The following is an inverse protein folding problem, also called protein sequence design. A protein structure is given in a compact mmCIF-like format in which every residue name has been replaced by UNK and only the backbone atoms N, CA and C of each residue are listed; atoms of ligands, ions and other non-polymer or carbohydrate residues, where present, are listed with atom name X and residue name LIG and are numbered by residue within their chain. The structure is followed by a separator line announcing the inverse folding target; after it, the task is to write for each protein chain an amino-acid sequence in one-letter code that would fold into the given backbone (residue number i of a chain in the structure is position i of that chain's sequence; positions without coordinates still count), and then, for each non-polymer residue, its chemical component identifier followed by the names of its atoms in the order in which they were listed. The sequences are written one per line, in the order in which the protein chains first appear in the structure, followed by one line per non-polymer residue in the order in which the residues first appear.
data_IF_308588101463
#
_entry.id   IF_308588101463
#
_cell.length_a   1.000
_cell.length_b   1.000
_cell.length_c   1.000
_cell.angle_alpha   90.00
_cell.angle_beta   90.00
_cell.angle_gamma   90.00
#
_symmetry.space_group_name_H-M   'P 1'
#
loop_
_entity.id
_entity.type
_entity.pdbx_description
1 polymer ?
#
# COMPACT_ATOMS: atom_id res chain seq x y z
N UNK A 1 8.41 -11.70 8.37
CA UNK A 1 7.47 -11.82 7.42
C UNK A 1 8.03 -10.94 5.44
N UNK A 2 7.87 -11.49 4.39
CA UNK A 2 8.19 -11.14 3.54
C UNK A 2 7.95 -9.61 3.41
N UNK A 3 8.34 -9.32 2.35
CA UNK A 3 7.79 -7.70 1.70
C UNK A 3 7.78 -8.00 -0.02
N UNK A 4 6.38 -6.99 0.22
CA UNK A 4 5.88 -7.10 -1.22
C UNK A 4 5.17 -6.04 -1.43
N UNK A 5 5.14 -5.52 -2.90
CA UNK A 5 4.81 -4.08 -3.47
C UNK A 5 3.77 -4.44 -4.15
N UNK A 6 2.49 -4.30 -4.59
CA UNK A 6 1.83 -3.67 -5.68
C UNK A 6 1.10 -2.60 -6.28
N UNK A 7 1.19 -2.46 -7.50
CA UNK A 7 0.55 -1.36 -7.94
C UNK A 7 -0.87 -1.54 -9.05
N UNK A 8 -1.76 -0.54 -8.61
CA UNK A 8 -2.95 -0.38 -9.22
C UNK A 8 -3.81 0.86 -9.09
N UNK A 9 -5.16 0.65 -9.09
CA UNK A 9 -6.41 1.89 -9.05
C UNK A 9 -6.78 1.33 -7.66
N UNK A 10 -7.41 2.57 -7.05
CA UNK A 10 -8.71 2.14 -6.32
C UNK A 10 -9.77 3.86 -6.34
N UNK A 11 -11.03 3.00 -6.43
CA UNK A 11 -11.94 4.39 -6.84
C UNK A 11 -11.80 5.23 -5.66
N UNK A 12 -11.88 6.62 -6.65
CA UNK A 12 -11.36 7.99 -5.80
C UNK A 12 -9.93 8.05 -4.38
N UNK A 13 -9.58 7.24 -4.62
CA UNK A 13 -8.07 7.47 -3.89
C UNK A 13 -7.03 8.38 -4.34
N UNK A 14 -7.47 8.75 -5.58
CA UNK A 14 -6.91 10.39 -6.58
C UNK A 14 -7.19 11.59 -5.65
N UNK A 15 -8.18 11.83 -4.81
CA UNK A 15 -8.32 12.49 -4.00
C UNK A 15 -8.39 12.67 -3.05
N UNK A 16 -7.53 13.60 -2.36
CA UNK A 16 -6.89 13.85 -1.02
C UNK A 16 -7.89 13.62 0.51
N UNK A 17 -8.95 14.12 0.22
CA UNK A 17 -10.20 13.76 1.16
C UNK A 17 -10.24 12.42 1.41
N UNK A 18 -10.39 11.81 0.25
CA UNK A 18 -10.71 9.85 0.72
C UNK A 18 -9.31 9.35 0.69
N UNK A 19 -8.23 9.53 0.08
CA UNK A 19 -7.18 8.91 0.26
C UNK A 19 -6.65 9.69 2.06
N UNK A 20 -6.64 10.55 2.27
CA UNK A 20 -6.22 10.81 3.40
C UNK A 20 -7.28 10.30 5.05
N UNK A 21 -8.37 9.78 4.53
CA UNK A 21 -9.54 9.17 5.31
C UNK A 21 -9.33 8.19 4.95
N UNK A 22 -9.30 7.11 4.12
CA UNK A 22 -8.40 5.78 4.09
C UNK A 22 -7.20 5.77 5.25
N UNK A 23 -6.27 6.68 4.48
CA UNK A 23 -5.09 6.44 5.44
C UNK A 23 -5.28 6.67 6.94
N UNK A 24 -6.05 7.56 7.43
CA UNK A 24 -6.54 7.92 9.28
C UNK A 24 -7.17 7.04 9.42
N UNK A 25 -7.48 6.62 8.94
CA UNK A 25 -9.40 5.12 9.26
C UNK A 25 -8.34 4.11 9.33
N UNK A 26 -6.89 3.62 9.39
CA UNK A 26 -6.48 2.50 9.97
C UNK A 26 -5.42 2.82 11.19
N UNK A 27 -5.78 2.76 11.97
CA UNK A 27 -4.88 3.09 13.21
C UNK A 27 -3.75 2.87 13.87
N UNK A 28 -3.57 1.66 12.79
CA UNK A 28 -1.92 0.98 12.74
C UNK A 28 -1.36 0.40 12.09
N UNK A 29 -2.19 0.49 11.01
CA UNK A 29 -1.55 0.10 9.17
C UNK A 29 -0.94 -1.30 9.25
N UNK A 30 -1.53 -1.98 10.42
CA UNK A 30 -1.73 -3.49 10.56
C UNK A 30 -3.38 -4.20 10.50
N UNK A 31 -3.62 -4.07 9.34
CA UNK A 31 -4.86 -4.55 9.21
C UNK A 31 -5.20 -6.15 9.90
N UNK A 32 -4.32 -7.10 10.40
CA UNK A 32 -4.45 -7.68 10.66
C UNK A 32 -2.67 -8.66 11.33
N UNK A 33 -2.93 -9.74 12.16
CA UNK A 33 -1.73 -10.14 12.85
C UNK A 33 -0.54 -10.68 11.45
N UNK A 34 -1.01 -10.91 10.72
CA UNK A 34 -0.33 -11.54 9.60
C UNK A 34 0.39 -10.79 8.93
N UNK A 35 -0.06 -9.26 8.66
CA UNK A 35 0.39 -8.19 8.08
C UNK A 35 0.83 -7.07 8.07
N UNK A 36 1.18 -5.97 8.03
CA UNK A 36 1.15 -4.97 8.02
C UNK A 36 1.69 -4.05 6.43
N UNK A 37 0.75 -3.10 6.27
CA UNK A 37 0.79 -2.15 5.30
C UNK A 37 2.12 -0.60 5.66
N UNK A 38 2.98 -0.81 5.12
CA UNK A 38 4.08 -0.03 5.53
C UNK A 38 4.41 1.47 4.77
N UNK A 39 3.92 1.16 3.32
CA UNK A 39 3.85 2.96 2.71
C UNK A 39 3.13 2.61 1.72
N UNK A 40 2.25 3.81 1.36
CA UNK A 40 1.09 3.94 0.73
C UNK A 40 1.20 5.15 -0.23
N UNK A 41 1.62 5.28 -1.67
CA UNK A 41 1.97 6.69 -2.16
C UNK A 41 0.41 6.60 -3.68
N UNK A 42 0.06 7.49 -3.23
CA UNK A 42 -1.03 8.33 -4.69
C UNK A 42 0.01 8.73 -5.87
N UNK A 43 0.02 8.42 -7.15
CA UNK A 43 1.14 8.34 -7.80
C UNK A 43 0.50 9.16 -8.74
N UNK A 44 0.87 10.38 -9.66
CA UNK A 44 0.43 11.72 -10.16
C UNK A 44 -0.87 10.81 -11.91
N UNK A 45 -0.31 10.10 -12.20
CA UNK A 45 -1.31 9.50 -13.02
C UNK A 45 -2.38 8.94 -12.48
N UNK A 46 -3.15 8.94 -11.55
CA UNK A 46 -3.98 7.86 -10.71
C UNK A 46 -3.72 7.13 -10.30
N UNK A 47 -2.70 6.06 -9.83
CA UNK A 47 -1.84 4.59 -9.94
C UNK A 47 -2.00 5.43 -7.97
N UNK A 48 -1.91 3.97 -7.23
CA UNK A 48 -1.34 3.73 -5.81
C UNK A 48 -0.24 2.65 -6.00
N UNK A 49 0.63 2.80 -5.55
CA UNK A 49 1.76 1.97 -5.03
C UNK A 49 1.36 1.54 -3.38
N UNK A 50 1.57 0.22 -2.93
CA UNK A 50 1.35 0.13 -1.57
C UNK A 50 2.59 -0.81 -1.33
N UNK A 51 3.57 -1.00 -0.17
CA UNK A 51 4.30 -1.50 0.58
C UNK A 51 3.28 -2.45 1.83
N UNK A 52 4.29 -3.46 1.78
CA UNK A 52 3.48 -4.38 3.12
C UNK A 52 4.16 -5.33 3.15
N UNK A 53 4.44 -5.62 4.63
CA UNK A 53 5.17 -6.53 5.20
C UNK A 53 4.05 -7.89 5.26
N UNK A 54 3.99 -9.10 5.11
CA UNK A 54 3.01 -9.97 4.85
C UNK A 54 3.68 -11.53 5.15
N UNK A 55 3.36 -12.33 6.09
CA UNK A 55 3.49 -13.74 5.61
C UNK A 55 3.39 -14.33 4.25
N UNK A 56 2.23 -14.47 3.61
CA UNK A 56 2.14 -14.76 2.99
C UNK A 56 1.62 -13.83 1.45
N UNK A 57 1.64 -13.68 0.21
CA UNK A 57 1.30 -13.03 -0.48
C UNK A 57 -0.36 -13.20 -0.52
N UNK A 58 -0.93 -13.71 0.00
CA UNK A 58 -2.15 -13.95 -0.45
C UNK A 58 -2.87 -13.28 0.48
N UNK A 59 -2.35 -13.01 2.20
CA UNK A 59 -2.79 -11.96 3.10
C UNK A 59 -2.62 -10.54 2.47
N UNK A 60 -1.75 -10.24 1.04
CA UNK A 60 -1.70 -8.72 1.12
C UNK A 60 -2.99 -8.77 -0.15
N UNK A 61 -3.15 -9.76 -1.00
CA UNK A 61 -4.46 -9.69 -1.95
C UNK A 61 -5.57 -9.58 -1.39
N UNK A 62 -6.00 -9.94 0.00
CA UNK A 62 -7.05 -9.83 0.68
C UNK A 62 -7.23 -8.22 1.31
N UNK A 63 -6.19 -7.91 1.59
CA UNK A 63 -6.22 -6.46 1.71
C UNK A 63 -6.63 -5.57 0.41
N UNK A 64 -5.99 -5.81 -0.10
CA UNK A 64 -6.03 -5.12 -1.60
C UNK A 64 -7.44 -5.16 -1.97
N UNK A 65 -7.85 -6.41 -2.07
CA UNK A 65 -9.34 -6.67 -2.36
C UNK A 65 -10.19 -6.08 -2.09
N UNK A 66 -10.25 -5.94 -0.80
CA UNK A 66 -10.65 -5.25 0.87
C UNK A 66 -11.25 -3.70 0.79
N UNK A 67 -10.35 -3.27 0.06
CA UNK A 67 -9.89 -2.07 -0.45
C UNK A 67 -10.76 -1.85 -1.78
N UNK A 68 -11.16 -2.55 -2.49
CA UNK A 68 -11.31 -2.45 -3.69
C UNK A 68 -10.44 -1.86 -4.71
N UNK A 69 -9.20 -2.24 -4.50
CA UNK A 69 -7.98 -2.01 -5.68
C UNK A 69 -8.16 -3.08 -6.76
N UNK A 70 -8.31 -2.01 -7.78
CA UNK A 70 -7.65 -3.19 -9.00
C UNK A 70 -6.49 -3.40 -9.47
N UNK A 71 -6.05 -4.35 -9.27
CA UNK A 71 -4.33 -4.80 -8.92
C UNK A 71 -3.94 -4.82 -10.24
N UNK A 72 -2.89 -4.17 -10.87
CA UNK A 72 -1.92 -4.39 -11.56
C UNK A 72 -1.06 -5.30 -11.61
N UNK A 73 -0.36 -5.55 -10.27
CA UNK A 73 0.54 -6.33 -10.22
C UNK A 73 1.44 -6.01 -8.91
N UNK A 74 1.58 -7.42 -8.47
CA UNK A 74 2.53 -8.02 -6.96
C UNK A 74 3.51 -8.24 -7.06
N UNK A 75 4.64 -8.52 -6.37
CA UNK A 75 5.90 -8.59 -6.73
C UNK A 75 6.73 -8.67 -5.23
N UNK A 76 7.91 -9.29 -5.14
CA UNK A 76 8.18 -9.57 -3.92
C UNK A 76 9.42 -8.62 -3.72
N UNK A 77 9.65 -7.99 -2.51
CA UNK A 77 10.55 -7.03 -2.47
C UNK A 77 12.23 -7.88 -2.10
N UNK A 78 13.00 -8.05 -2.85
CA UNK A 78 14.39 -8.72 -2.83
C UNK A 78 15.11 -7.87 -1.61
N UNK A 79 15.44 -6.48 -1.98
CA UNK A 79 16.33 -5.46 -1.94
C UNK A 79 15.38 -4.31 -1.18
N UNK A 80 16.35 -3.47 -0.02
CA UNK A 80 15.25 -2.32 -0.03
C UNK A 80 16.31 -1.45 0.46
N UNK A 81 16.34 0.03 -0.25
CA UNK A 81 17.37 1.05 0.30
C UNK A 81 16.57 2.11 0.69
N UNK A 82 16.67 2.49 1.81
CA UNK A 82 15.81 4.05 1.71
C UNK A 82 16.89 5.31 2.11
N UNK A 83 16.85 6.42 1.31
CA UNK A 83 18.35 6.98 1.27
C UNK A 83 17.92 8.14 1.57
N UNK A 84 18.85 9.06 2.52
CA UNK A 84 18.62 10.15 2.94
C UNK A 84 17.60 11.48 2.71
N UNK A 85 16.73 11.12 3.20
CA UNK A 85 15.18 11.82 3.40
C UNK A 85 15.52 13.39 3.15
N UNK A 86 14.67 13.98 2.03
CA UNK A 86 14.40 15.37 2.10
C UNK A 86 12.93 15.23 1.06
N UNK A 87 11.95 15.71 1.69
CA UNK A 87 10.75 16.02 0.56
C UNK A 87 10.22 16.87 1.34
N UNK A 88 10.11 18.19 0.61
CA UNK A 88 8.68 19.03 1.05
C UNK A 88 7.50 18.46 0.02
N UNK A 89 6.24 18.40 0.49
CA UNK A 89 5.35 18.31 -0.38
C UNK A 89 4.02 19.56 -0.79
#
# INVERSE_FOLDING_TARGET
MRRWIAIGTAPGWDDIQKFGAEMCGTIHWRPDASMSITTVLALADGRLLAECHAIKQEDFEAWLRQKDWNVESITPIKHLAKTGSIWEV
#
